data_IF_751892157278
#
_entry.id   IF_751892157278
#
_cell.length_a   1.000
_cell.length_b   1.000
_cell.length_c   1.000
_cell.angle_alpha   90.00
_cell.angle_beta   90.00
_cell.angle_gamma   90.00
#
_symmetry.space_group_name_H-M   'P 1'
#
loop_
_entity.id
_entity.type
_entity.pdbx_description
1 polymer ?
#
# COMPACT_ATOMS: atom_id res chain seq x y z
N UNK A 1 14.20 -18.24 -3.67
CA UNK A 1 12.72 -18.76 -2.70
C UNK A 1 13.07 -17.29 -1.52
N UNK A 2 14.57 -17.81 -0.77
CA UNK A 2 14.82 -17.07 0.21
C UNK A 2 15.32 -15.83 -0.33
N UNK A 3 15.47 -15.68 -1.35
CA UNK A 3 16.22 -13.71 -1.75
C UNK A 3 14.62 -13.04 -1.50
N UNK A 4 13.15 -13.39 -2.29
CA UNK A 4 12.23 -12.88 -2.19
C UNK A 4 11.38 -12.46 -0.51
N UNK A 5 11.60 -13.09 0.61
CA UNK A 5 11.26 -12.60 1.89
C UNK A 5 12.30 -11.61 2.60
N UNK A 6 13.81 -11.66 1.88
CA UNK A 6 15.02 -11.27 2.53
C UNK A 6 14.60 -9.60 1.72
N UNK A 7 14.19 -9.47 0.62
CA UNK A 7 14.39 -8.30 -0.32
C UNK A 7 12.92 -7.12 0.58
N UNK A 8 12.06 -8.14 0.93
CA UNK A 8 10.98 -7.54 1.51
C UNK A 8 11.11 -6.80 2.75
N UNK A 9 11.81 -8.09 3.24
CA UNK A 9 12.28 -7.53 4.44
C UNK A 9 13.09 -6.08 4.59
N UNK A 10 14.20 -6.30 3.80
CA UNK A 10 15.02 -5.20 3.77
C UNK A 10 14.20 -3.39 3.04
N UNK A 11 13.37 -3.90 2.11
CA UNK A 11 12.33 -2.62 1.88
C UNK A 11 11.71 -2.36 2.93
N UNK A 12 11.51 -2.87 4.06
CA UNK A 12 10.51 -2.47 5.20
C UNK A 12 11.62 -2.38 6.34
N UNK A 13 12.88 -2.48 6.46
CA UNK A 13 13.60 -1.59 7.45
C UNK A 13 13.88 -0.54 6.94
N UNK A 14 14.24 -0.50 5.69
CA UNK A 14 14.94 1.06 4.52
C UNK A 14 13.48 2.08 4.74
N UNK A 15 12.08 1.65 4.57
CA UNK A 15 11.09 2.37 4.77
C UNK A 15 11.25 2.60 6.17
N UNK A 16 11.14 1.79 7.41
CA UNK A 16 10.84 2.26 8.66
C UNK A 16 11.93 3.18 8.90
N UNK A 17 13.10 2.98 8.22
CA UNK A 17 14.61 4.08 8.80
C UNK A 17 14.03 5.41 8.05
N UNK A 18 13.66 5.52 6.81
CA UNK A 18 13.01 7.21 6.36
C UNK A 18 11.83 7.71 7.28
N UNK A 19 11.06 6.91 7.61
CA UNK A 19 9.75 7.56 8.39
C UNK A 19 9.34 7.72 9.93
N UNK A 20 10.81 7.26 10.36
CA UNK A 20 11.32 7.36 11.81
C UNK A 20 9.85 6.60 12.48
N UNK A 21 9.42 5.63 12.13
CA UNK A 21 8.19 4.43 12.25
C UNK A 21 8.17 3.52 11.55
N UNK A 22 8.00 2.18 12.55
CA UNK A 22 7.99 1.30 11.85
C UNK A 22 6.46 0.78 11.37
N UNK A 23 5.08 1.68 11.47
CA UNK A 23 3.77 1.32 11.96
C UNK A 23 3.17 1.97 10.54
N UNK A 24 4.18 2.99 9.42
CA UNK A 24 3.49 3.66 8.93
C UNK A 24 3.86 3.05 7.28
N UNK A 25 5.24 2.26 7.27
CA UNK A 25 5.42 1.83 5.87
C UNK A 25 4.89 0.08 5.61
N UNK A 26 4.49 -0.38 7.04
CA UNK A 26 3.93 -1.40 7.15
C UNK A 26 2.64 -1.52 6.46
N UNK A 27 1.81 -0.61 7.03
CA UNK A 27 0.04 -0.31 6.36
C UNK A 27 0.29 0.35 4.24
N UNK A 28 1.32 0.57 4.35
CA UNK A 28 1.47 0.46 2.85
C UNK A 28 1.97 -0.73 2.06
N UNK A 29 2.65 -1.67 2.68
CA UNK A 29 3.29 -2.72 2.26
C UNK A 29 2.03 -3.72 2.36
N UNK A 30 1.28 -4.09 3.22
CA UNK A 30 -0.09 -4.58 3.04
C UNK A 30 -1.49 -4.02 2.16
N UNK A 31 -1.44 -2.70 1.93
CA UNK A 31 -2.31 -2.40 0.82
C UNK A 31 -1.87 -2.61 -0.50
N UNK A 32 -1.28 -2.98 -0.67
CA UNK A 32 -0.61 -3.70 -2.34
C UNK A 32 -1.36 -4.94 -2.38
N UNK A 33 -0.92 -6.17 -1.63
CA UNK A 33 -1.44 -7.28 -1.79
C UNK A 33 -2.86 -7.28 -2.09
N UNK A 34 -3.21 -6.74 -1.45
CA UNK A 34 -5.01 -6.41 -0.58
C UNK A 34 -5.32 -6.02 -2.16
N UNK A 35 -5.12 -4.49 -2.55
CA UNK A 35 -5.74 -3.60 -4.16
C UNK A 35 -5.50 -4.95 -5.30
N UNK A 36 -4.46 -5.88 -5.22
CA UNK A 36 -4.19 -6.48 -6.32
C UNK A 36 -5.45 -7.75 -6.26
N UNK A 37 -5.55 -8.29 -4.80
CA UNK A 37 -6.62 -8.94 -4.59
C UNK A 37 -8.05 -8.73 -5.15
N UNK A 38 -8.12 -7.16 -4.65
CA UNK A 38 -9.65 -7.18 -4.88
C UNK A 38 -9.45 -6.71 -6.01
N UNK A 39 -8.76 -6.58 -6.97
CA UNK A 39 -8.63 -6.45 -8.34
C UNK A 39 -9.27 -6.98 -9.17
N UNK A 40 -8.39 -8.43 -9.06
CA UNK A 40 -8.54 -9.36 -9.38
C UNK A 40 -9.90 -10.38 -9.15
N UNK A 41 -10.32 -9.92 -7.92
CA UNK A 41 -11.85 -10.45 -7.67
C UNK A 41 -12.68 -10.21 -8.43
N UNK A 42 -12.89 -8.59 -8.53
CA UNK A 42 -13.55 -7.81 -9.36
C UNK A 42 -13.51 -8.35 -10.82
N UNK A 43 -12.51 -8.72 -11.66
CA UNK A 43 -12.52 -8.92 -12.98
C UNK A 43 -12.90 -10.50 -13.05
N UNK A 44 -12.78 -10.75 -11.95
CA UNK A 44 -13.24 -12.14 -11.68
C UNK A 44 -14.79 -12.20 -11.81
N UNK A 45 -15.60 -11.58 -10.93
CA UNK A 45 -17.03 -11.42 -11.01
C UNK A 45 -17.73 -10.72 -12.25
N UNK A 46 -16.82 -10.29 -12.81
CA UNK A 46 -17.50 -9.28 -14.39
C UNK A 46 -17.11 -10.74 -15.18
N UNK A 47 -16.52 -11.39 -15.13
CA UNK A 47 -16.45 -12.20 -16.03
C UNK A 47 -15.33 -11.89 -16.92
N UNK A 48 -14.73 -10.86 -16.96
CA UNK A 48 -13.69 -10.16 -18.25
C UNK A 48 -12.43 -11.39 -18.20
N UNK A 49 -12.03 -11.05 -19.43
CA UNK A 49 -10.39 -11.83 -19.70
C UNK A 49 -9.09 -11.06 -19.01
N UNK A 50 -8.28 -11.63 -18.70
CA UNK A 50 -7.60 -11.62 -17.94
C UNK A 50 -6.30 -11.50 -19.54
N UNK A 51 -6.41 -10.40 -20.05
CA UNK A 51 -5.70 -9.87 -21.37
C UNK A 51 -4.92 -8.73 -20.92
N UNK A 52 -3.80 -8.45 -22.19
CA UNK A 52 -2.45 -7.23 -21.92
C UNK A 52 -3.34 -5.95 -20.87
N UNK A 53 -4.82 -5.39 -21.93
CA UNK A 53 -5.52 -3.99 -21.25
C UNK A 53 -6.20 -4.50 -19.65
N UNK A 54 -6.67 -5.46 -19.28
CA UNK A 54 -7.02 -6.18 -18.11
C UNK A 54 -5.19 -5.63 -16.45
N UNK A 55 -4.31 -6.50 -17.39
CA UNK A 55 -3.20 -6.36 -16.49
C UNK A 55 -2.40 -4.54 -16.38
N UNK A 56 -2.54 -4.03 -17.58
CA UNK A 56 -2.47 -2.08 -17.27
C UNK A 56 -2.97 -1.39 -16.94
N UNK A 57 -4.83 -1.82 -16.59
CA UNK A 57 -5.32 -1.29 -16.12
C UNK A 57 -5.14 -1.64 -14.35
N UNK A 58 -4.71 -2.99 -13.90
CA UNK A 58 -4.50 -3.32 -12.73
C UNK A 58 -3.46 -2.74 -12.36
N UNK A 59 -1.81 -2.65 -12.78
CA UNK A 59 -0.95 -1.80 -12.62
C UNK A 59 -1.29 -0.46 -12.37
N UNK A 60 -2.13 0.15 -13.11
CA UNK A 60 -2.58 1.92 -13.28
C UNK A 60 -3.16 1.87 -11.77
N UNK A 61 -3.90 0.85 -11.39
CA UNK A 61 -5.08 1.07 -9.95
C UNK A 61 -4.61 0.90 -8.85
N UNK A 62 -3.05 -0.27 -8.90
CA UNK A 62 -2.53 -0.67 -7.61
C UNK A 62 -1.69 0.71 -7.72
N UNK A 63 -1.09 1.31 -8.31
CA UNK A 63 -0.18 2.60 -8.46
C UNK A 63 -1.10 3.59 -8.13
N UNK A 64 -1.94 4.25 -8.28
CA UNK A 64 -3.47 5.33 -7.42
C UNK A 64 -3.45 4.77 -6.36
N UNK A 65 -4.00 3.54 -6.07
CA UNK A 65 -4.60 3.18 -4.42
C UNK A 65 -2.89 3.58 -3.74
N UNK A 66 -1.64 3.03 -3.92
CA UNK A 66 -0.34 2.89 -3.18
C UNK A 66 -0.24 4.42 -2.69
N UNK A 67 -0.28 5.46 -4.22
CA UNK A 67 0.08 6.70 -3.60
C UNK A 67 -1.33 7.33 -2.78
N UNK A 68 -2.77 6.81 -2.86
CA UNK A 68 -3.33 7.23 -2.10
C UNK A 68 -3.15 6.62 -0.53
N UNK A 69 -2.49 5.59 -0.28
CA UNK A 69 -2.05 4.64 1.07
C UNK A 69 -0.83 6.27 1.05
N UNK A 70 -0.15 6.13 0.49
CA UNK A 70 0.95 6.79 1.29
C UNK A 70 0.43 8.70 1.60
N UNK A 71 -0.19 9.04 0.91
CA UNK A 71 -0.88 10.01 1.12
C UNK A 71 -1.73 10.44 2.49
N UNK A 72 -2.39 9.81 2.69
CA UNK A 72 -3.14 9.44 3.91
C UNK A 72 -2.18 9.14 5.33
N UNK A 73 -0.86 8.09 5.11
CA UNK A 73 -0.23 8.01 6.37
C UNK A 73 0.81 9.57 6.06
N UNK A 74 1.18 9.78 5.39
CA UNK A 74 1.53 10.92 5.44
C UNK A 74 0.81 12.14 6.26
N UNK A 75 -0.36 12.35 6.04
CA UNK A 75 -1.14 13.06 6.89
C UNK A 75 -1.50 12.86 8.33
N UNK A 76 -1.58 11.28 8.29
CA UNK A 76 -1.63 11.05 9.70
C UNK A 76 -0.49 10.90 10.87
N UNK A 77 0.85 10.96 9.80
CA UNK A 77 2.15 11.67 10.59
C UNK A 77 2.17 12.80 10.86
N UNK A 78 1.68 13.65 10.05
CA UNK A 78 1.52 15.57 10.39
C UNK A 78 0.46 15.68 11.10
N UNK A 79 -0.57 15.03 11.38
CA UNK A 79 -1.29 15.45 12.15
C UNK A 79 -0.76 14.58 13.75
N UNK A 80 -0.27 13.67 13.55
CA UNK A 80 0.44 13.62 14.85
C UNK A 80 1.38 14.20 15.53
N UNK A 81 2.69 14.69 14.66
CA UNK A 81 3.24 15.81 14.54
C UNK A 81 3.07 16.99 15.01
N UNK A 82 1.85 17.32 14.86
CA UNK A 82 1.03 18.97 14.96
C UNK A 82 0.50 18.68 16.64
N UNK A 83 0.78 17.35 17.45
CA UNK A 83 0.39 17.04 18.95
C UNK A 83 -1.09 17.26 18.85
N UNK A 84 -2.40 16.63 17.87
CA UNK A 84 -3.31 16.36 17.85
C UNK A 84 -3.07 14.96 18.23
N UNK A 85 -3.73 14.17 19.54
CA UNK A 85 -4.82 13.00 19.85
C UNK A 85 -5.14 12.31 19.00
N UNK A 86 -4.43 10.98 18.77
CA UNK A 86 -4.78 9.99 17.10
C UNK A 86 -5.97 9.55 17.69
N UNK A 87 -6.73 9.82 18.50
CA UNK A 87 -8.11 8.92 18.98
C UNK A 87 -9.34 9.98 18.71
N UNK A 88 -8.59 11.20 18.36
CA UNK A 88 -10.02 12.55 18.09
C UNK A 88 -10.16 12.44 16.38
N UNK A 89 -9.06 11.68 15.70
CA UNK A 89 -9.01 12.28 14.18
C UNK A 89 -9.31 10.56 12.91
N UNK A 90 -10.01 9.98 13.66
CA UNK A 90 -10.95 8.83 12.91
C UNK A 90 -12.35 8.80 13.19
#
# INVERSE_FOLDING_TARGET
VYIFPLVVLLVFMVLASQYESLKLPFAIILIVPMTIFSALAGVWFIGGDNNIFTQIALIVLVALACKNAILMVEFAKELKDNGQDTLSAI
#
